data_IF_588622889913
#
_entry.id   IF_588622889913
#
_cell.length_a   1.000
_cell.length_b   1.000
_cell.length_c   1.000
_cell.angle_alpha   90.00
_cell.angle_beta   90.00
_cell.angle_gamma   90.00
#
_symmetry.space_group_name_H-M   'P 1'
#
loop_
_entity.id
_entity.type
_entity.pdbx_description
1 polymer ?
#
# COMPACT_ATOMS: atom_id res chain seq x y z
N UNK A 1 -25.25 -23.43 6.59
CA UNK A 1 -24.06 -23.82 4.99
C UNK A 1 -23.15 -22.50 5.84
N UNK A 2 -21.86 -23.09 5.81
CA UNK A 2 -21.24 -21.66 6.05
C UNK A 2 -20.51 -21.85 4.38
N UNK A 3 -20.95 -20.71 3.71
CA UNK A 3 -20.19 -21.00 2.59
C UNK A 3 -18.82 -20.02 2.96
N UNK A 4 -17.95 -21.02 2.35
CA UNK A 4 -16.02 -20.67 2.73
C UNK A 4 -15.95 -19.15 2.71
N UNK A 5 -16.12 -18.31 3.94
CA UNK A 5 -15.80 -16.83 3.82
C UNK A 5 -14.72 -16.57 3.50
N UNK A 6 -13.71 -17.05 2.92
CA UNK A 6 -12.31 -17.11 1.63
C UNK A 6 -12.19 -17.14 0.85
N UNK A 7 -13.45 -17.55 0.10
CA UNK A 7 -13.28 -18.27 -1.02
C UNK A 7 -12.73 -18.81 -2.02
N UNK A 8 -11.71 -19.91 -0.89
CA UNK A 8 -10.94 -20.82 -1.46
C UNK A 8 -8.98 -20.10 -1.10
N UNK A 9 -9.34 -18.70 -0.78
CA UNK A 9 -7.81 -18.09 -1.01
C UNK A 9 -7.44 -18.62 0.12
N UNK A 10 -5.77 -18.70 -0.03
CA UNK A 10 -4.80 -19.09 0.59
C UNK A 10 -3.43 -18.28 0.46
N UNK A 11 -2.04 -18.82 1.07
CA UNK A 11 -0.93 -18.13 0.23
C UNK A 11 -0.40 -18.40 -1.04
N UNK A 12 -0.61 -19.90 -1.57
CA UNK A 12 -0.32 -20.22 -2.94
C UNK A 12 -1.14 -19.40 -3.92
N UNK A 13 -2.30 -18.60 -3.52
CA UNK A 13 -3.63 -18.23 -4.76
C UNK A 13 -3.77 -17.12 -4.78
N UNK A 14 -3.65 -16.78 -3.71
CA UNK A 14 -4.17 -15.21 -3.07
C UNK A 14 -3.74 -14.21 -4.01
N UNK A 15 -3.08 -14.17 -4.91
CA UNK A 15 -2.20 -13.07 -6.04
C UNK A 15 -3.12 -13.52 -7.56
N UNK A 16 -3.45 -14.46 -7.34
CA UNK A 16 -4.28 -14.80 -8.99
C UNK A 16 -5.86 -14.57 -8.64
N UNK A 17 -6.59 -14.39 -9.89
CA UNK A 17 -8.25 -14.41 -10.33
C UNK A 17 -8.80 -15.80 -9.74
N UNK A 18 -9.54 -15.34 -9.18
CA UNK A 18 -10.40 -15.03 -8.71
C UNK A 18 -10.35 -14.40 -7.06
N UNK A 19 -9.31 -15.13 -6.73
CA UNK A 19 -9.06 -14.94 -5.08
C UNK A 19 -8.72 -14.11 -4.51
N UNK A 20 -8.02 -13.09 -5.90
CA UNK A 20 -7.23 -11.78 -5.33
C UNK A 20 -8.67 -10.99 -4.87
N UNK A 21 -9.42 -10.95 -5.73
CA UNK A 21 -10.60 -10.00 -5.44
C UNK A 21 -11.38 -10.11 -3.49
N UNK A 22 -11.01 -11.19 -3.05
CA UNK A 22 -11.38 -10.91 -1.63
C UNK A 22 -10.29 -10.72 -0.85
N UNK A 23 -8.62 -11.40 -1.22
CA UNK A 23 -7.99 -11.53 -0.56
C UNK A 23 -6.95 -10.18 -0.48
N UNK A 24 -6.98 -9.56 -1.14
CA UNK A 24 -6.13 -8.49 -1.00
C UNK A 24 -6.69 -7.36 -0.41
N UNK A 25 -8.07 -7.35 0.33
CA UNK A 25 -8.43 -6.77 1.50
C UNK A 25 -9.03 -7.53 2.61
N UNK A 26 -8.15 -9.11 2.80
CA UNK A 26 -8.50 -10.26 4.43
C UNK A 26 -7.31 -10.41 4.45
N UNK A 27 -6.19 -9.11 4.26
CA UNK A 27 -4.83 -10.02 4.35
C UNK A 27 -4.65 -10.55 5.89
N UNK A 28 -5.24 -10.45 6.46
CA UNK A 28 -5.24 -10.87 8.20
C UNK A 28 -5.55 -12.20 8.42
N UNK A 29 -6.54 -12.30 7.17
CA UNK A 29 -7.09 -13.84 7.61
C UNK A 29 -6.17 -14.86 6.55
N UNK A 30 -5.14 -14.43 6.01
CA UNK A 30 -4.01 -15.24 5.43
C UNK A 30 -3.08 -15.35 5.98
N UNK A 31 -2.40 -14.11 6.64
CA UNK A 31 -1.25 -14.10 7.60
C UNK A 31 -1.16 -13.33 9.09
N UNK A 32 -0.31 -13.63 9.76
CA UNK A 32 -0.88 -13.35 11.01
C UNK A 32 -0.04 -11.35 10.81
N UNK A 33 -0.96 -10.61 11.11
CA UNK A 33 -0.89 -8.72 11.11
C UNK A 33 -0.89 -8.54 12.46
N UNK A 34 -0.33 -7.22 12.62
CA UNK A 34 -0.76 -6.50 14.09
C UNK A 34 -1.56 -5.10 13.45
N UNK A 35 -2.14 -4.47 14.02
CA UNK A 35 -2.81 -3.15 14.03
C UNK A 35 -1.37 -2.02 14.75
N UNK A 36 -1.31 -1.15 13.03
CA UNK A 36 -0.66 0.33 14.40
C UNK A 36 -2.06 1.05 14.16
N UNK A 37 -2.06 1.42 15.89
CA UNK A 37 -3.09 1.96 16.05
C UNK A 37 -2.93 3.60 15.96
N UNK A 38 -3.53 4.94 15.25
CA UNK A 38 -3.87 6.28 15.56
C UNK A 38 -3.67 6.65 16.69
N UNK A 39 -2.51 7.26 17.46
CA UNK A 39 -2.66 7.48 18.82
C UNK A 39 -3.27 9.35 18.80
N UNK A 40 -3.04 9.53 17.70
CA UNK A 40 -3.38 11.06 17.80
C UNK A 40 -5.08 10.93 17.83
N UNK A 41 -5.69 10.02 17.45
CA UNK A 41 -6.96 10.19 16.93
C UNK A 41 -7.88 11.43 16.15
N UNK A 42 -6.69 12.31 15.60
CA UNK A 42 -7.00 13.26 14.57
C UNK A 42 -7.11 12.24 13.11
N UNK A 43 -8.21 12.91 12.62
CA UNK A 43 -9.00 12.27 11.54
C UNK A 43 -9.39 13.55 10.69
N UNK A 44 -8.57 13.76 9.26
CA UNK A 44 -9.01 15.14 8.85
C UNK A 44 -10.34 14.36 8.16
N UNK A 45 -11.87 15.31 8.24
CA UNK A 45 -12.65 15.15 7.21
C UNK A 45 -12.51 15.61 6.42
N UNK A 46 -12.74 15.23 4.92
CA UNK A 46 -12.84 15.29 3.37
C UNK A 46 -14.44 16.03 3.17
N UNK A 47 -14.58 17.69 2.58
CA UNK A 47 -15.63 17.49 1.70
C UNK A 47 -15.97 16.40 0.79
N UNK A 48 -17.19 16.48 1.00
CA UNK A 48 -18.09 15.41 -0.59
C UNK A 48 -18.59 16.27 -1.57
N UNK A 49 -18.42 16.54 -2.71
CA UNK A 49 -18.69 16.93 -4.03
C UNK A 49 -18.87 16.02 -4.73
N UNK A 50 -19.56 14.91 -4.80
CA UNK A 50 -19.82 13.91 -5.66
C UNK A 50 -20.19 14.12 -7.26
N UNK A 51 -18.85 14.08 -8.28
CA UNK A 51 -19.52 14.61 -9.51
C UNK A 51 -19.86 13.24 -10.80
N UNK A 52 -20.33 13.93 -11.60
CA UNK A 52 -20.32 12.23 -12.71
C UNK A 52 -18.97 13.19 -13.58
N UNK A 53 -18.26 11.74 -14.24
CA UNK A 53 -17.44 12.56 -15.01
C UNK A 53 -17.76 11.31 -16.03
N UNK A 54 -18.64 12.12 -16.65
CA UNK A 54 -19.54 11.52 -17.84
C UNK A 54 -18.52 11.38 -19.12
N UNK A 55 -17.26 11.96 -19.36
CA UNK A 55 -16.37 11.37 -20.76
C UNK A 55 -15.32 10.35 -20.13
N UNK A 56 -15.57 9.89 -18.90
CA UNK A 56 -14.83 8.59 -18.45
C UNK A 56 -15.56 7.42 -17.98
N UNK A 57 -15.75 6.38 -18.50
CA UNK A 57 -16.95 5.36 -17.89
C UNK A 57 -15.72 4.49 -16.82
N UNK A 58 -15.87 4.97 -15.45
CA UNK A 58 -14.87 4.86 -14.70
C UNK A 58 -15.45 3.35 -14.41
N UNK A 59 -16.41 2.90 -14.19
CA UNK A 59 -17.14 2.03 -14.42
C UNK A 59 -16.77 0.61 -14.85
N UNK A 60 -16.04 1.14 -16.14
CA UNK A 60 -15.86 0.10 -16.95
C UNK A 60 -14.31 -0.42 -16.78
N UNK A 61 -13.75 0.93 -16.66
CA UNK A 61 -12.15 0.82 -16.19
C UNK A 61 -11.98 0.31 -14.64
N UNK A 62 -12.95 0.42 -13.78
CA UNK A 62 -13.22 -0.35 -12.53
C UNK A 62 -12.95 -1.78 -12.60
N UNK A 63 -13.85 -2.12 -13.44
CA UNK A 63 -13.94 -4.10 -13.94
C UNK A 63 -13.29 -4.46 -14.94
N UNK A 64 -12.95 -3.62 -15.64
CA UNK A 64 -11.75 -4.59 -17.10
C UNK A 64 -10.42 -4.18 -16.03
N UNK A 65 -10.20 -3.23 -14.71
CA UNK A 65 -8.33 -3.85 -14.39
C UNK A 65 -8.97 -4.20 -13.32
N UNK A 66 -10.02 -4.81 -12.36
CA UNK A 66 -10.43 -5.34 -11.17
C UNK A 66 -10.13 -4.45 -10.04
N UNK A 67 -10.79 -3.26 -10.19
CA UNK A 67 -10.19 -2.61 -8.98
C UNK A 67 -10.98 -2.38 -8.34
N UNK A 68 -10.59 -2.73 -6.91
CA UNK A 68 -11.19 -2.56 -5.72
C UNK A 68 -11.77 -1.51 -5.12
N UNK A 69 -11.34 -0.57 -5.47
CA UNK A 69 -11.41 0.81 -4.62
C UNK A 69 -10.88 1.15 -5.54
N UNK A 70 -11.67 3.24 -6.08
CA UNK A 70 -11.48 4.25 -6.21
C UNK A 70 -11.91 5.43 -5.53
N UNK A 71 -11.16 6.47 -5.28
CA UNK A 71 -11.43 7.74 -4.83
C UNK A 71 -10.67 8.75 -5.62
N UNK A 72 -11.55 9.79 -5.86
CA UNK A 72 -11.01 11.08 -6.40
C UNK A 72 -11.22 12.45 -5.68
N UNK A 73 -10.01 12.75 -5.30
CA UNK A 73 -10.56 13.91 -4.70
C UNK A 73 -9.46 15.13 -5.24
N UNK A 74 -9.90 16.25 -4.86
CA UNK A 74 -9.05 17.59 -5.36
C UNK A 74 -9.40 18.78 -4.22
N UNK A 75 -8.20 19.39 -3.67
CA UNK A 75 -8.83 20.23 -2.79
C UNK A 75 -9.30 19.85 -1.46
N UNK A 76 -8.88 18.58 -0.54
CA UNK A 76 -9.43 18.44 0.51
C UNK A 76 -11.15 18.04 0.22
N UNK A 77 -11.84 17.72 -0.72
CA UNK A 77 -12.61 17.53 -1.19
C UNK A 77 -13.08 16.20 -2.20
N UNK A 78 -13.62 15.17 -1.87
CA UNK A 78 -13.76 14.03 -2.54
C UNK A 78 -14.96 14.35 -3.53
N UNK A 79 -14.34 14.27 -4.92
CA UNK A 79 -15.77 14.19 -5.76
C UNK A 79 -16.02 12.91 -6.54
N UNK A 80 -14.97 11.72 -6.20
CA UNK A 80 -15.90 10.25 -6.59
C UNK A 80 -15.25 9.33 -5.97
N UNK A 81 -16.36 8.39 -5.41
CA UNK A 81 -15.51 7.35 -4.19
C UNK A 81 -16.89 6.25 -4.86
N UNK A 82 -16.15 4.74 -4.88
CA UNK A 82 -16.57 3.98 -5.84
C UNK A 82 -15.63 2.55 -4.75
N UNK A 83 -16.25 1.70 -4.32
CA UNK A 83 -16.15 0.47 -3.87
C UNK A 83 -16.71 -0.98 -4.48
N UNK A 84 -15.74 -1.77 -4.80
CA UNK A 84 -16.22 -2.89 -5.41
C UNK A 84 -15.30 -4.41 -4.67
N UNK A 85 -16.06 -5.89 -4.82
CA UNK A 85 -15.90 -6.85 -4.23
C UNK A 85 -15.90 -7.31 -2.70
N UNK A 86 -17.18 -6.21 -2.39
CA UNK A 86 -17.65 -6.48 -0.93
C UNK A 86 -16.31 -5.25 -0.11
N UNK A 87 -15.95 -4.49 -0.41
CA UNK A 87 -15.30 -3.53 0.20
C UNK A 87 -16.44 -2.26 0.42
N UNK A 88 -15.56 -1.46 1.77
CA UNK A 88 -16.21 -0.59 2.27
C UNK A 88 -15.12 0.68 2.28
N UNK A 89 -15.17 1.95 2.85
CA UNK A 89 -14.43 3.18 3.05
C UNK A 89 -13.44 2.85 4.40
N UNK A 90 -14.02 2.17 4.78
CA UNK A 90 -13.05 1.25 5.90
C UNK A 90 -12.88 0.12 5.73
N UNK A 91 -12.63 -0.81 5.06
CA UNK A 91 -11.79 -1.91 4.70
C UNK A 91 -10.66 -1.30 4.44
N UNK A 92 -9.85 -2.04 5.14
CA UNK A 92 -8.16 -2.42 4.71
C UNK A 92 -7.72 -3.34 3.77
N UNK A 93 -7.12 -2.53 2.97
CA UNK A 93 -5.99 -3.10 1.91
C UNK A 93 -4.83 -3.29 1.46
N UNK A 94 -4.74 -4.35 0.78
CA UNK A 94 -2.64 -4.53 0.48
C UNK A 94 -2.26 -3.23 -0.69
N UNK A 95 -1.11 -2.76 -0.14
CA UNK A 95 -0.52 -1.60 -0.25
C UNK A 95 0.29 -1.71 -1.38
N UNK A 96 0.95 -3.33 -0.94
CA UNK A 96 2.01 -3.82 -2.19
C UNK A 96 3.22 -2.45 -2.32
N UNK A 97 3.45 -1.87 -3.13
CA UNK A 97 4.80 -1.20 -3.02
C UNK A 97 4.23 0.30 -2.70
N UNK A 98 3.38 0.31 -2.67
CA UNK A 98 2.60 1.93 -2.02
C UNK A 98 3.05 1.90 -0.85
N UNK A 99 3.63 0.70 -0.22
CA UNK A 99 3.76 0.96 1.13
C UNK A 99 5.90 1.54 1.02
N UNK A 100 6.61 1.20 0.34
CA UNK A 100 8.21 1.69 -0.01
C UNK A 100 7.77 3.36 0.29
N UNK A 101 6.64 4.21 -0.49
CA UNK A 101 6.27 5.41 -0.13
C UNK A 101 6.07 6.14 1.21
N UNK A 102 5.42 5.10 1.96
CA UNK A 102 5.35 5.33 3.16
C UNK A 102 6.68 5.31 4.21
N UNK A 103 7.64 4.56 3.40
CA UNK A 103 8.38 3.66 4.25
C UNK A 103 9.96 5.09 3.95
N UNK A 104 9.32 5.43 2.96
CA UNK A 104 10.20 6.81 2.47
C UNK A 104 9.63 8.28 3.60
N UNK A 105 8.76 8.29 3.77
CA UNK A 105 8.00 9.24 4.82
C UNK A 105 9.32 9.39 5.92
N UNK A 106 8.50 7.83 6.39
CA UNK A 106 9.36 7.52 7.31
C UNK A 106 10.84 8.24 7.85
N UNK A 107 11.85 7.27 6.45
CA UNK A 107 13.18 7.71 6.32
C UNK A 107 13.88 9.08 6.60
N UNK A 108 12.53 10.30 6.03
CA UNK A 108 12.63 11.62 5.66
C UNK A 108 12.53 12.10 7.21
N UNK A 109 11.31 11.84 7.60
CA UNK A 109 10.93 12.32 9.10
C UNK A 109 12.86 11.75 10.19
N UNK A 110 13.06 10.41 10.01
CA UNK A 110 14.65 10.05 10.97
C UNK A 110 15.90 11.08 9.85
N UNK A 111 15.59 11.68 9.02
CA UNK A 111 16.92 12.18 8.00
C UNK A 111 16.39 13.89 9.39
N UNK A 112 15.30 14.43 9.04
CA UNK A 112 14.76 15.52 9.95
C UNK A 112 15.01 15.73 11.06
N UNK A 113 14.63 14.61 11.78
CA UNK A 113 15.44 14.62 13.25
C UNK A 113 17.09 14.33 13.39
N UNK A 114 17.66 14.13 12.67
CA UNK A 114 19.13 14.17 12.69
C UNK A 114 19.81 12.74 13.24
N UNK A 115 18.32 11.73 12.99
CA UNK A 115 18.98 10.29 13.89
C UNK A 115 19.60 9.73 12.13
N UNK A 116 19.27 10.29 10.87
CA UNK A 116 19.69 9.03 9.67
C UNK A 116 20.86 10.12 8.65
N UNK A 117 21.23 10.09 7.88
CA UNK A 117 21.86 10.80 7.20
C UNK A 117 21.70 10.73 5.99
N UNK A 118 21.68 11.04 4.45
CA UNK A 118 21.19 10.68 3.36
C UNK A 118 22.97 10.03 2.69
N UNK A 119 23.77 10.28 3.22
CA UNK A 119 24.93 10.04 3.09
C UNK A 119 25.39 8.97 3.79
N UNK A 120 24.77 8.24 4.73
CA UNK A 120 24.91 7.32 5.37
C UNK A 120 25.03 6.20 4.63
N UNK A 121 25.61 5.10 4.85
CA UNK A 121 26.06 4.02 4.56
C UNK A 121 24.85 2.75 5.28
N UNK A 122 24.62 2.21 4.33
CA UNK A 122 23.41 0.97 5.00
C UNK A 122 24.09 0.44 5.89
N UNK A 123 25.78 0.04 5.71
CA UNK A 123 26.04 -0.82 6.59
C UNK A 123 26.63 -0.71 8.00
N UNK A 124 26.30 0.95 8.04
CA UNK A 124 26.43 1.43 9.60
C UNK A 124 25.84 1.08 10.26
N UNK A 125 24.48 0.94 9.93
CA UNK A 125 23.17 0.01 10.66
C UNK A 125 22.93 -1.17 10.59
N UNK A 126 23.44 -2.41 9.81
CA UNK A 126 23.58 -3.54 9.53
C UNK A 126 24.93 -3.78 9.03
N UNK A 127 25.64 -4.11 9.77
CA UNK A 127 27.17 -4.34 9.79
C UNK A 127 27.25 -5.62 8.70
N UNK A 128 26.53 -6.78 8.78
CA UNK A 128 26.24 -7.96 8.40
C UNK A 128 26.27 -7.75 6.89
N UNK A 129 25.84 -6.53 6.10
CA UNK A 129 25.71 -6.69 4.69
C UNK A 129 27.19 -5.80 3.76
N UNK A 130 28.38 -6.03 4.78
CA UNK A 130 29.28 -5.52 4.46
C UNK A 130 30.15 -6.38 2.85
N UNK A 131 29.81 -7.53 3.21
CA UNK A 131 30.21 -8.49 2.38
C UNK A 131 29.54 -8.66 1.41
N UNK A 132 28.39 -7.97 0.92
CA UNK A 132 27.27 -8.19 -0.50
C UNK A 132 27.48 -6.76 -1.14
N UNK A 133 26.66 -6.90 -2.28
CA UNK A 133 26.20 -5.69 -3.07
C UNK A 133 26.08 -4.15 -2.43
N UNK A 134 25.32 -4.72 -1.09
CA UNK A 134 24.81 -3.21 -0.68
C UNK A 134 26.47 -2.75 0.03
N UNK A 135 26.98 -3.43 0.31
CA UNK A 135 28.34 -2.57 1.06
C UNK A 135 28.46 -1.15 1.29
N UNK A 136 28.21 -0.26 -0.12
CA UNK A 136 28.42 0.75 -0.83
C UNK A 136 26.93 1.35 -0.70
N UNK A 137 25.88 0.47 -0.56
CA UNK A 137 24.39 1.45 -0.80
C UNK A 137 24.04 2.73 0.18
N UNK A 138 23.46 3.49 -0.01
CA UNK A 138 23.53 5.29 0.93
C UNK A 138 22.05 4.11 1.54
N UNK A 139 21.81 4.45 2.48
CA UNK A 139 19.96 4.41 3.34
C UNK A 139 18.91 4.38 1.82
N UNK A 140 18.74 5.39 1.44
CA UNK A 140 17.67 5.43 0.70
C UNK A 140 17.61 4.89 -0.32
N UNK A 141 18.37 4.25 -0.97
CA UNK A 141 18.16 3.21 -2.26
C UNK A 141 17.94 1.88 -1.42
N UNK A 142 16.42 1.77 -1.61
CA UNK A 142 15.57 0.25 -0.77
C UNK A 142 15.54 -0.85 -1.94
N UNK A 143 16.47 -0.42 -3.28
CA UNK A 143 16.54 -1.94 -3.76
C UNK A 143 17.79 -2.12 -4.49
N UNK A 144 18.24 -2.96 -4.40
CA UNK A 144 19.30 -3.46 -5.52
C UNK A 144 19.38 -2.56 -7.18
N UNK A 145 20.05 -1.42 -7.05
CA UNK A 145 19.51 -1.34 -8.90
C UNK A 145 20.26 -2.64 -10.04
N UNK A 146 19.95 -3.53 -10.44
CA UNK A 146 20.28 -4.63 -11.55
C UNK A 146 21.40 -3.61 -12.62
N UNK A 147 22.30 -3.44 -12.22
CA UNK A 147 23.24 -2.95 -13.28
C UNK A 147 23.33 -4.26 -14.13
N UNK A 148 22.63 -3.81 -15.40
CA UNK A 148 22.87 -5.03 -16.57
C UNK A 148 24.69 -5.27 -16.69
N UNK A 149 25.26 -5.99 -17.10
CA UNK A 149 26.27 -5.98 -17.97
C UNK A 149 26.66 -5.09 -19.25
#
# INVERSE_FOLDING_TARGET
>A
MNEDLNNGANLDNWRKTPFSKWAFHHVREIVPTANIENKSGLVTDLGLNIQKFSDLNLDKVMEETETDALVIAKDDTILFEKYNNGMSENSPHILFSVSKSILGLIVGALIESKTLKESDLIIRFIPELKMTAYSLSLIHISEPTRRTP
#
